data_IF_973556019153
#
_entry.id   IF_973556019153
#
_cell.length_a   1.000
_cell.length_b   1.000
_cell.length_c   1.000
_cell.angle_alpha   90.00
_cell.angle_beta   90.00
_cell.angle_gamma   90.00
#
_symmetry.space_group_name_H-M   'P 1'
#
loop_
_entity.id
_entity.type
_entity.pdbx_description
1 polymer ?
#
# COMPACT_ATOMS: atom_id res chain seq x y z
N UNK A 1 -0.19 11.40 -11.69
CA UNK A 1 -0.94 10.28 -12.22
C UNK A 1 -1.61 9.26 -11.49
N UNK A 2 -2.78 9.21 -11.13
CA UNK A 2 -3.23 8.27 -10.67
C UNK A 2 -4.16 7.00 -11.21
N UNK A 3 -4.72 7.02 -12.56
CA UNK A 3 -5.36 6.13 -13.02
C UNK A 3 -6.00 6.78 -14.73
N UNK A 4 -6.42 5.83 -15.43
CA UNK A 4 -7.30 6.26 -16.88
C UNK A 4 -8.68 5.89 -17.07
N UNK A 5 -8.84 6.60 -18.03
CA UNK A 5 -9.92 6.56 -18.48
C UNK A 5 -10.27 6.25 -19.59
N UNK A 6 -10.87 5.58 -20.62
CA UNK A 6 -10.90 5.43 -21.68
C UNK A 6 -12.03 5.13 -22.33
N UNK A 7 -12.62 6.43 -22.92
CA UNK A 7 -13.83 6.48 -23.73
C UNK A 7 -13.97 5.70 -25.37
N UNK A 8 -15.09 4.87 -25.93
CA UNK A 8 -14.77 4.05 -26.59
C UNK A 8 -16.17 4.80 -27.98
N UNK A 9 -16.31 4.97 -28.30
CA UNK A 9 -16.91 5.38 -29.70
C UNK A 9 -17.82 4.32 -30.65
N UNK A 10 -18.65 4.93 -30.82
CA UNK A 10 -19.61 3.83 -31.23
C UNK A 10 -19.30 3.29 -32.82
N UNK A 11 -17.82 3.67 -33.02
CA UNK A 11 -17.20 3.02 -34.48
C UNK A 11 -17.51 1.44 -34.63
N UNK A 12 -18.05 1.34 -36.09
CA UNK A 12 -17.99 -0.38 -36.58
C UNK A 12 -16.76 -1.10 -36.12
N UNK A 13 -16.27 -2.12 -35.00
CA UNK A 13 -15.27 -2.94 -34.61
C UNK A 13 -15.32 -4.21 -34.70
N UNK A 14 -14.36 -4.97 -35.03
CA UNK A 14 -14.22 -6.66 -34.14
C UNK A 14 -12.85 -6.31 -33.69
N UNK A 15 -12.69 -7.65 -32.25
CA UNK A 15 -11.55 -7.64 -31.65
C UNK A 15 -11.33 -6.08 -31.39
N UNK A 16 -10.06 -5.66 -30.53
CA UNK A 16 -10.12 -4.72 -29.74
C UNK A 16 -10.31 -4.54 -28.42
N UNK A 17 -10.36 -5.49 -27.75
CA UNK A 17 -10.75 -5.92 -26.69
C UNK A 17 -9.52 -5.16 -25.15
N UNK A 18 -9.55 -4.14 -24.42
CA UNK A 18 -8.99 -3.69 -23.73
C UNK A 18 -8.99 -5.31 -22.07
N UNK A 19 -8.02 -5.73 -21.70
CA UNK A 19 -7.38 -6.74 -21.19
C UNK A 19 -6.94 -6.17 -19.92
N UNK A 20 -7.09 -6.43 -18.88
CA UNK A 20 -6.99 -5.87 -17.37
C UNK A 20 -6.44 -6.55 -16.09
N UNK A 21 -5.26 -6.68 -16.36
CA UNK A 21 -4.81 -7.44 -15.16
C UNK A 21 -4.28 -6.78 -13.49
N UNK A 22 -4.87 -7.42 -12.34
CA UNK A 22 -4.72 -6.92 -11.27
C UNK A 22 -4.71 -7.98 -9.94
N UNK A 23 -4.16 -8.06 -9.34
CA UNK A 23 -3.86 -9.51 -8.28
C UNK A 23 -3.94 -11.30 -8.81
N UNK A 24 -3.10 -10.97 -10.01
CA UNK A 24 -3.33 -12.32 -10.59
C UNK A 24 -4.53 -12.65 -11.24
N UNK A 25 -5.56 -11.68 -11.48
CA UNK A 25 -6.72 -11.75 -12.33
C UNK A 25 -6.67 -11.17 -13.33
N UNK A 26 -7.33 -11.61 -14.42
CA UNK A 26 -7.46 -10.85 -15.45
C UNK A 26 -8.93 -10.34 -15.73
N UNK A 27 -9.09 -9.52 -16.05
CA UNK A 27 -10.87 -8.83 -17.31
C UNK A 27 -10.86 -8.68 -18.46
N UNK A 28 -11.75 -8.63 -19.11
CA UNK A 28 -12.06 -8.08 -20.69
C UNK A 28 -12.65 -7.67 -20.67
N UNK A 29 -12.76 -6.32 -21.29
CA UNK A 29 -13.73 -5.70 -21.41
C UNK A 29 -13.89 -5.70 -23.08
N UNK A 30 -15.00 -5.84 -23.45
CA UNK A 30 -15.23 -5.90 -25.19
C UNK A 30 -15.48 -5.05 -25.75
N UNK A 31 -14.97 -4.20 -25.76
CA UNK A 31 -14.87 -2.35 -26.42
C UNK A 31 -15.85 -2.52 -28.01
N UNK A 32 -15.98 -3.57 -28.32
CA UNK A 32 -16.77 -3.73 -29.82
C UNK A 32 -18.65 -3.82 -29.31
N UNK A 33 -18.61 -5.26 -28.51
CA UNK A 33 -19.80 -5.05 -27.46
C UNK A 33 -20.22 -3.61 -27.22
N UNK A 34 -19.07 -3.32 -25.86
CA UNK A 34 -20.17 -2.22 -25.26
C UNK A 34 -20.66 -1.11 -25.85
N UNK A 35 -20.38 -0.89 -27.32
CA UNK A 35 -20.95 0.29 -28.23
C UNK A 35 -21.69 -0.50 -29.28
N UNK A 36 -22.19 -2.11 -29.53
CA UNK A 36 -22.89 -2.49 -29.91
C UNK A 36 -24.57 -2.00 -30.32
N UNK A 37 -25.14 -1.65 -29.41
CA UNK A 37 -26.22 -1.34 -29.14
C UNK A 37 -27.03 -0.16 -29.48
N UNK A 38 -26.34 1.10 -29.99
CA UNK A 38 -26.96 2.35 -30.39
C UNK A 38 -25.98 3.20 -31.36
N UNK A 39 -26.44 3.55 -32.31
CA UNK A 39 -25.31 4.88 -32.59
C UNK A 39 -25.16 5.88 -31.83
N UNK A 40 -25.44 6.39 -30.63
CA UNK A 40 -25.18 7.19 -29.74
C UNK A 40 -24.37 6.88 -28.28
N UNK A 41 -24.00 5.83 -27.93
CA UNK A 41 -23.47 5.21 -26.65
C UNK A 41 -22.23 5.31 -26.78
N UNK A 42 -21.45 5.68 -25.96
CA UNK A 42 -19.88 6.09 -25.73
C UNK A 42 -19.82 4.75 -24.85
N UNK A 43 -19.14 3.68 -24.66
CA UNK A 43 -18.64 2.56 -23.76
C UNK A 43 -17.29 3.36 -23.03
N UNK A 44 -17.41 2.97 -21.69
CA UNK A 44 -16.15 3.46 -20.86
C UNK A 44 -15.36 2.29 -20.33
N UNK A 45 -14.55 2.91 -19.84
CA UNK A 45 -13.97 1.83 -18.41
C UNK A 45 -12.44 2.88 -17.65
N UNK A 46 -12.58 2.61 -17.02
CA UNK A 46 -11.29 3.56 -15.75
C UNK A 46 -10.91 2.29 -14.65
N UNK A 47 -9.62 2.33 -14.90
CA UNK A 47 -8.32 1.78 -14.08
C UNK A 47 -7.63 2.54 -13.30
N UNK A 48 -6.85 1.99 -12.13
CA UNK A 48 -5.66 2.52 -11.86
C UNK A 48 -4.39 2.84 -12.38
N UNK A 49 -3.56 3.30 -11.78
CA UNK A 49 -2.21 3.33 -13.25
C UNK A 49 -1.28 2.12 -12.70
N UNK A 50 -1.73 1.40 -11.17
CA UNK A 50 -0.58 0.08 -11.57
C UNK A 50 -1.57 -1.35 -11.99
N UNK A 51 -2.39 -0.64 -12.58
CA UNK A 51 -3.32 -1.93 -13.31
C UNK A 51 -2.02 -2.25 -14.60
N UNK A 52 -1.80 -3.41 -14.89
CA UNK A 52 -1.01 -3.78 -16.25
C UNK A 52 -2.63 -4.10 -17.47
N UNK A 53 -2.40 -3.44 -18.42
CA UNK A 53 -3.48 -3.28 -19.66
C UNK A 53 -2.99 -3.33 -21.00
N UNK A 54 -4.15 -4.14 -21.88
CA UNK A 54 -3.50 -4.27 -23.29
C UNK A 54 -4.72 -4.27 -23.62
N UNK A 55 -4.46 -3.82 -24.95
CA UNK A 55 -5.58 -3.51 -26.68
C UNK A 55 -5.33 -4.53 -27.06
N UNK A 56 -6.31 -5.64 -27.06
CA UNK A 56 -6.15 -7.21 -28.29
C UNK A 56 -6.27 -6.70 -29.36
N UNK A 57 -5.75 -7.27 -30.58
CA UNK A 57 -6.01 -6.50 -32.26
C UNK A 57 -7.34 -6.65 -32.35
N UNK A 58 -7.47 -5.22 -33.39
CA UNK A 58 -8.94 -5.16 -34.02
C UNK A 58 -8.14 -5.93 -35.08
N UNK A 59 -9.47 -6.55 -35.57
CA UNK A 59 -9.19 -7.80 -36.73
C UNK A 59 -10.61 -7.03 -37.76
N UNK A 60 -11.08 -6.36 -37.75
CA UNK A 60 -12.06 -5.50 -38.58
C UNK A 60 -12.76 -4.18 -38.32
N UNK A 61 -12.74 -3.61 -39.36
CA UNK A 61 -13.43 -1.68 -39.02
C UNK A 61 -12.30 -0.99 -38.07
N UNK A 62 -12.58 0.10 -37.60
CA UNK A 62 -11.74 0.99 -37.02
C UNK A 62 -12.27 1.33 -35.54
N UNK A 63 -11.54 1.08 -34.88
CA UNK A 63 -11.55 1.63 -32.86
C UNK A 63 -10.84 2.58 -33.05
N UNK A 64 -11.78 3.78 -32.33
CA UNK A 64 -11.60 4.96 -32.07
C UNK A 64 -12.21 5.23 -30.79
N UNK A 65 -10.79 5.82 -29.43
CA UNK A 65 -10.70 5.85 -28.02
C UNK A 65 -10.71 7.19 -28.12
N UNK A 66 -11.14 7.88 -27.24
CA UNK A 66 -10.58 8.58 -25.94
C UNK A 66 -9.36 8.50 -24.85
N UNK A 67 -9.15 8.30 -24.80
CA UNK A 67 -8.08 8.02 -23.18
C UNK A 67 -7.55 9.20 -22.70
N UNK A 68 -7.98 9.65 -21.12
CA UNK A 68 -7.64 10.44 -20.44
C UNK A 68 -6.55 9.85 -19.74
N UNK A 69 -5.49 10.71 -19.33
CA UNK A 69 -4.64 10.56 -17.70
C UNK A 69 -5.15 11.10 -16.73
N UNK A 70 -6.23 10.44 -15.60
CA UNK A 70 -6.26 11.12 -14.37
C UNK A 70 -4.94 11.51 -13.62
N UNK A 71 -5.35 12.65 -12.97
CA UNK A 71 -4.35 13.34 -11.79
C UNK A 71 -5.50 13.62 -10.35
N UNK A 72 -4.78 13.60 -9.56
CA UNK A 72 -5.12 14.55 -8.33
C UNK A 72 -4.76 15.87 -8.47
N UNK A 73 -5.85 16.70 -7.76
CA UNK A 73 -5.80 17.85 -7.90
C UNK A 73 -4.89 18.07 -7.07
N UNK A 74 -4.45 19.96 -6.72
CA UNK A 74 -3.46 20.13 -5.50
C UNK A 74 -4.31 19.90 -4.32
N UNK A 75 -3.41 18.90 -3.68
CA UNK A 75 -4.05 18.52 -2.50
C UNK A 75 -4.62 19.67 -1.49
N UNK A 76 -5.26 20.30 -1.54
CA UNK A 76 -6.02 20.44 -0.53
C UNK A 76 -6.66 19.38 0.54
N UNK A 77 -6.98 19.26 1.54
CA UNK A 77 -7.68 18.41 2.66
C UNK A 77 -8.79 18.65 2.90
N UNK A 78 -9.62 18.84 1.53
CA UNK A 78 -10.66 18.72 0.86
C UNK A 78 -10.90 17.21 1.34
N UNK A 79 -11.88 16.69 2.53
CA UNK A 79 -12.75 15.84 3.12
C UNK A 79 -13.39 15.51 1.53
N UNK A 80 -13.06 14.54 0.98
CA UNK A 80 -14.16 14.11 -0.33
C UNK A 80 -14.97 12.95 0.37
N UNK A 81 -15.94 14.07 0.56
CA UNK A 81 -17.45 13.30 1.37
C UNK A 81 -18.34 12.30 0.49
N UNK A 82 -17.98 12.84 -1.14
CA UNK A 82 -19.09 12.55 -1.73
C UNK A 82 -18.22 12.06 -3.06
N UNK A 83 -18.14 10.69 -3.02
CA UNK A 83 -18.71 10.08 -4.69
C UNK A 83 -18.79 8.39 -3.78
N UNK A 84 -19.50 7.76 -4.39
CA UNK A 84 -19.78 6.02 -4.08
C UNK A 84 -20.45 5.66 -3.00
N UNK A 85 -21.67 5.71 -2.45
CA UNK A 85 -22.04 5.69 -1.11
C UNK A 85 -23.05 4.45 -1.08
N UNK A 86 -22.57 3.25 -1.65
CA UNK A 86 -23.51 2.41 -0.77
C UNK A 86 -22.31 0.54 -0.68
N UNK A 87 -22.09 0.60 -1.97
CA UNK A 87 -20.86 -0.93 -1.72
C UNK A 87 -20.03 -0.20 -0.46
N UNK A 88 -19.30 0.86 -0.94
CA UNK A 88 -18.23 1.00 -0.25
C UNK A 88 -18.27 1.57 1.09
N UNK A 89 -19.44 1.80 1.49
CA UNK A 89 -20.42 1.60 2.67
C UNK A 89 -20.33 0.64 3.71
N UNK A 90 -20.92 -0.81 3.30
CA UNK A 90 -21.17 -1.30 3.98
C UNK A 90 -19.89 -2.01 3.80
N UNK A 91 -19.11 -2.59 3.72
CA UNK A 91 -17.64 -2.96 3.06
C UNK A 91 -16.89 -2.46 4.43
N UNK A 92 -16.84 -0.52 4.64
CA UNK A 92 -16.21 0.08 5.34
C UNK A 92 -16.95 -0.50 6.77
N UNK A 93 -18.64 -0.13 7.00
CA UNK A 93 -18.96 -0.24 8.28
C UNK A 93 -18.52 -1.86 8.57
N UNK A 94 -18.48 -2.74 7.96
CA UNK A 94 -18.10 -4.49 8.34
C UNK A 94 -16.69 -4.92 8.71
N UNK A 95 -15.67 -3.69 7.80
CA UNK A 95 -14.31 -3.65 8.09
C UNK A 95 -14.12 -3.18 9.46
N UNK A 96 -14.82 -1.69 9.91
CA UNK A 96 -14.72 -1.34 11.32
C UNK A 96 -15.56 -2.08 12.14
N UNK A 97 -16.76 -2.36 11.88
CA UNK A 97 -17.02 -3.28 13.09
C UNK A 97 -15.90 -4.84 13.17
N UNK A 98 -15.86 -5.21 12.37
CA UNK A 98 -14.67 -6.36 12.58
C UNK A 98 -13.28 -6.14 13.15
N UNK A 99 -12.69 -4.45 13.03
CA UNK A 99 -11.96 -4.39 13.51
C UNK A 99 -11.79 -3.81 14.58
N UNK A 100 -12.83 -2.90 15.04
CA UNK A 100 -13.18 -2.70 16.21
C UNK A 100 -13.51 -3.63 17.61
N UNK A 101 -13.97 -4.83 16.80
CA UNK A 101 -14.00 -6.21 17.92
C UNK A 101 -12.79 -6.87 18.03
N UNK A 102 -11.83 -6.73 16.87
CA UNK A 102 -10.20 -7.44 17.32
C UNK A 102 -9.62 -6.43 18.84
N UNK A 103 -10.12 -5.56 18.01
CA UNK A 103 -9.04 -4.30 19.33
C UNK A 103 -9.89 -4.24 20.66
N UNK A 104 -11.26 -4.75 20.94
CA UNK A 104 -11.49 -5.13 22.13
C UNK A 104 -11.34 -6.65 22.63
N UNK A 105 -11.05 -7.30 21.81
CA UNK A 105 -10.00 -8.42 22.15
C UNK A 105 -8.99 -8.47 23.30
N UNK A 106 -9.61 -8.97 23.98
CA UNK A 106 -8.58 -9.94 25.73
C UNK A 106 -7.26 -10.24 24.70
N UNK A 107 -7.25 -10.65 24.66
CA UNK A 107 -6.23 -11.58 23.40
C UNK A 107 -5.44 -10.67 22.75
N UNK A 108 -5.83 -9.86 22.03
CA UNK A 108 -4.89 -9.01 21.03
C UNK A 108 -4.44 -7.71 21.86
N UNK A 109 -3.18 -7.93 21.77
CA UNK A 109 -2.16 -6.77 22.11
C UNK A 109 -2.77 -6.52 23.41
N UNK A 110 -2.98 -7.06 24.67
CA UNK A 110 -3.43 -6.19 25.84
C UNK A 110 -2.29 -5.04 26.17
N UNK A 111 -0.86 -4.98 26.69
CA UNK A 111 -0.23 -4.04 26.23
C UNK A 111 -0.30 -2.74 25.36
N UNK A 112 -0.82 -2.94 24.12
CA UNK A 112 -0.83 -1.94 23.19
C UNK A 112 -0.10 -2.47 22.30
N UNK A 113 0.87 -1.99 20.92
CA UNK A 113 1.86 -2.59 20.16
C UNK A 113 1.21 -1.79 18.21
N UNK A 114 1.92 -2.52 17.85
CA UNK A 114 1.90 -1.94 16.57
C UNK A 114 0.91 -3.40 15.98
N UNK A 115 0.24 -2.56 14.60
CA UNK A 115 -0.51 -3.51 13.89
C UNK A 115 -0.38 -2.76 12.32
N UNK A 116 0.30 -4.01 11.71
CA UNK A 116 0.54 -3.66 10.16
C UNK A 116 -0.74 -4.46 9.21
N UNK A 117 -1.08 -3.79 7.91
CA UNK A 117 -1.53 -3.97 7.03
C UNK A 117 -0.56 -3.61 6.08
N UNK A 118 -0.45 -4.78 4.52
CA UNK A 118 0.21 -4.36 3.53
C UNK A 118 -0.96 -3.21 2.70
N UNK A 119 -0.20 -2.55 1.68
CA UNK A 119 -0.73 -1.96 0.84
C UNK A 119 -1.23 -2.86 -0.04
N UNK A 120 -2.33 -2.84 -0.48
CA UNK A 120 -3.06 -3.40 -1.97
C UNK A 120 -2.94 -2.46 -3.19
N UNK A 121 -2.30 -1.55 -3.48
CA UNK A 121 -2.03 -0.83 -4.53
C UNK A 121 -0.49 -0.15 -4.87
N UNK A 122 0.06 -0.24 -5.42
CA UNK A 122 0.88 0.82 -5.62
C UNK A 122 1.08 2.32 -5.62
N UNK A 123 1.85 2.73 -4.66
CA UNK A 123 1.82 4.50 -5.17
C UNK A 123 3.18 5.10 -5.37
N UNK A 124 2.95 6.27 -6.21
CA UNK A 124 3.79 6.88 -6.51
C UNK A 124 5.10 7.32 -5.82
N UNK A 125 5.75 7.65 -5.09
CA UNK A 125 7.22 8.29 -4.55
C UNK A 125 7.69 9.61 -4.65
N UNK A 126 7.65 10.43 -3.70
CA UNK A 126 8.18 11.68 -4.59
C UNK A 126 9.67 12.01 -4.65
N UNK A 127 10.28 12.70 -5.22
CA UNK A 127 11.80 13.30 -5.39
C UNK A 127 12.30 13.00 -4.29
N UNK A 128 11.94 13.15 -3.14
CA UNK A 128 12.75 13.51 -1.39
C UNK A 128 12.59 12.05 -0.96
N UNK A 129 12.10 10.95 -1.54
CA UNK A 129 11.95 9.85 -0.91
C UNK A 129 10.72 9.58 -0.14
N UNK A 130 9.83 10.97 0.52
CA UNK A 130 9.22 10.89 1.43
C UNK A 130 7.74 10.34 1.15
N UNK A 131 6.93 9.29 2.26
CA UNK A 131 5.76 9.15 2.21
C UNK A 131 4.65 9.54 2.92
N UNK A 132 4.82 11.17 3.29
CA UNK A 132 3.96 11.76 4.03
C UNK A 132 2.74 12.07 3.00
N UNK A 133 2.96 12.20 1.73
CA UNK A 133 1.74 12.24 0.92
C UNK A 133 0.76 11.43 0.50
N UNK A 134 1.33 9.99 0.53
CA UNK A 134 0.57 8.92 0.55
C UNK A 134 -0.53 8.89 1.00
N UNK A 135 -1.14 9.22 1.97
CA UNK A 135 -2.18 9.00 2.81
C UNK A 135 -3.55 10.07 2.35
N UNK A 136 -3.20 11.27 1.47
CA UNK A 136 -3.97 11.98 0.74
C UNK A 136 -4.36 11.12 -0.98
N UNK A 137 -3.66 10.43 -0.99
CA UNK A 137 -3.64 9.75 -2.70
C UNK A 137 -4.06 8.40 -2.44
N UNK A 138 -4.59 7.56 -1.54
CA UNK A 138 -4.62 5.87 -0.95
C UNK A 138 -6.07 5.43 -1.91
N UNK A 139 -5.99 4.29 -2.71
CA UNK A 139 -6.68 4.10 -3.94
C UNK A 139 -7.59 2.59 -3.03
N UNK A 140 -9.03 2.82 -3.19
CA UNK A 140 -9.48 1.48 -3.33
C UNK A 140 -9.65 0.67 -1.94
N UNK A 141 -9.37 -0.36 -1.29
CA UNK A 141 -9.37 -1.25 0.15
C UNK A 141 -8.25 0.17 0.90
N UNK A 142 -6.86 0.74 0.33
CA UNK A 142 -5.88 1.12 1.32
C UNK A 142 -6.66 2.50 1.98
N UNK A 143 -7.68 3.29 0.99
CA UNK A 143 -8.06 4.22 1.55
C UNK A 143 -9.36 4.09 2.76
N UNK A 144 -10.20 3.01 2.27
CA UNK A 144 -11.13 2.24 2.88
C UNK A 144 -10.68 1.61 4.32
N UNK A 145 -9.58 1.18 4.78
CA UNK A 145 -9.00 0.48 6.19
C UNK A 145 -8.39 2.20 6.95
N UNK A 146 -7.58 2.90 5.74
CA UNK A 146 -7.10 4.32 6.52
C UNK A 146 -8.24 5.04 6.78
N UNK A 147 -9.51 5.17 6.43
CA UNK A 147 -10.70 5.70 6.81
C UNK A 147 -11.09 5.20 8.10
N UNK A 148 -11.76 3.79 8.04
CA UNK A 148 -11.60 2.53 9.36
C UNK A 148 -10.79 3.08 10.42
N UNK A 149 -9.72 3.42 10.09
CA UNK A 149 -8.24 3.52 11.49
C UNK A 149 -8.84 4.90 11.63
N UNK A 150 -9.33 6.13 11.30
CA UNK A 150 -9.55 7.40 11.55
C UNK A 150 -10.84 7.49 12.46
N UNK A 151 -11.69 6.96 11.48
CA UNK A 151 -13.29 6.60 11.91
C UNK A 151 -12.85 5.45 13.62
N UNK A 152 -11.95 5.49 14.16
CA UNK A 152 -11.82 4.24 15.38
C UNK A 152 -10.92 5.14 16.58
N UNK A 153 -10.44 6.82 15.66
CA UNK A 153 -9.48 7.17 16.79
C UNK A 153 -7.76 6.89 17.01
N UNK A 154 -7.27 6.33 15.64
CA UNK A 154 -6.37 5.28 15.16
C UNK A 154 -5.58 6.60 14.26
N UNK A 155 -4.11 6.72 14.50
CA UNK A 155 -3.39 7.27 13.86
C UNK A 155 -2.49 6.33 13.10
N UNK A 156 -3.25 6.04 11.97
CA UNK A 156 -2.40 5.42 10.70
C UNK A 156 -0.80 5.76 10.35
N UNK A 157 0.08 5.54 9.83
CA UNK A 157 1.39 5.87 9.06
C UNK A 157 1.56 5.12 8.61
N UNK A 158 2.53 5.81 7.34
CA UNK A 158 3.22 4.80 6.14
C UNK A 158 4.31 4.16 6.00
N UNK A 159 4.99 3.41 5.79
CA UNK A 159 6.22 2.76 5.84
C UNK A 159 6.36 1.79 5.18
N UNK A 160 7.73 1.40 5.03
CA UNK A 160 8.06 0.64 3.69
C UNK A 160 8.62 -0.70 4.68
N UNK A 161 8.33 -1.46 4.59
CA UNK A 161 9.29 -2.90 5.21
C UNK A 161 10.38 -3.64 4.31
N UNK A 162 11.28 -3.48 4.78
CA UNK A 162 12.44 -4.03 4.35
C UNK A 162 13.53 -4.98 4.58
N UNK A 163 13.71 -6.04 3.77
CA UNK A 163 13.95 -7.56 4.53
C UNK A 163 13.09 -8.38 3.79
N UNK A 164 13.55 -9.55 3.29
CA UNK A 164 12.82 -10.45 3.04
C UNK A 164 13.01 -11.47 3.59
N UNK A 165 11.59 -12.23 4.01
CA UNK A 165 12.05 -13.09 4.90
C UNK A 165 12.62 -14.62 4.07
N UNK A 166 13.04 -14.94 5.11
CA UNK A 166 14.18 -15.95 4.83
C UNK A 166 15.58 -15.67 4.17
N UNK A 167 16.23 -14.64 3.37
CA UNK A 167 17.27 -14.12 3.02
C UNK A 167 18.05 -13.32 4.06
N UNK A 168 17.14 -12.81 4.78
CA UNK A 168 17.59 -11.52 5.84
C UNK A 168 17.58 -12.47 7.13
N UNK A 169 17.96 -11.96 7.91
CA UNK A 169 18.13 -12.53 9.54
C UNK A 169 17.13 -11.34 10.25
N UNK A 170 16.81 -10.49 9.44
CA UNK A 170 16.01 -9.16 10.15
C UNK A 170 15.10 -8.29 9.29
N UNK A 171 14.21 -7.58 9.94
CA UNK A 171 13.35 -6.96 8.95
C UNK A 171 13.05 -5.36 9.72
N UNK A 172 12.91 -4.45 9.19
CA UNK A 172 12.57 -3.01 9.29
C UNK A 172 11.98 -2.02 9.13
N UNK A 173 11.33 -1.12 9.66
CA UNK A 173 10.09 -0.45 8.78
C UNK A 173 10.84 1.49 8.56
N UNK A 174 10.66 1.86 7.23
CA UNK A 174 11.36 2.85 7.67
C UNK A 174 9.60 3.87 7.11
N UNK A 175 10.09 5.11 6.92
CA UNK A 175 8.88 6.40 6.45
C UNK A 175 9.24 6.94 5.50
N UNK A 176 10.24 6.68 4.82
CA UNK A 176 10.79 7.14 3.49
C UNK A 176 11.16 5.78 2.84
N UNK A 177 11.14 6.13 1.31
CA UNK A 177 11.66 5.12 0.75
C UNK A 177 13.37 5.48 0.64
N UNK A 178 13.82 4.33 0.28
CA UNK A 178 15.28 4.50 1.12
C UNK A 178 16.09 4.94 -0.99
N UNK A 179 16.82 5.91 -0.71
CA UNK A 179 18.00 6.44 -1.84
C UNK A 179 19.72 6.50 -1.89
N UNK A 180 20.14 5.25 -0.98
CA UNK A 180 21.38 4.84 -0.72
C UNK A 180 21.78 4.50 -1.62
N UNK A 181 22.89 5.16 -1.92
CA UNK A 181 24.37 5.13 -2.56
C UNK A 181 25.21 4.31 -1.62
N UNK A 182 25.23 3.31 -1.66
CA UNK A 182 25.28 2.11 0.11
C UNK A 182 27.32 1.70 -0.76
N UNK A 183 28.02 3.37 -1.29
CA UNK A 183 29.65 2.83 -1.72
C UNK A 183 30.33 2.77 -0.28
N UNK A 184 29.72 2.64 1.21
CA UNK A 184 30.18 2.52 2.65
C UNK A 184 29.52 2.11 3.58
N UNK A 185 29.64 0.52 3.43
CA UNK A 185 29.29 0.38 4.93
C UNK A 185 30.38 -0.70 5.26
N UNK A 186 31.33 -0.49 6.01
CA UNK A 186 32.20 -1.47 6.69
C UNK A 186 32.24 -1.72 7.94
N UNK A 187 30.98 -1.44 8.48
CA UNK A 187 30.30 -1.64 10.29
C UNK A 187 28.71 -1.62 10.00
N UNK A 188 28.21 -2.27 11.13
CA UNK A 188 27.14 -2.78 11.11
C UNK A 188 26.05 -1.91 10.39
N UNK A 189 25.21 -2.50 9.26
CA UNK A 189 24.68 -2.22 8.75
C UNK A 189 23.14 -1.81 9.33
N UNK A 190 22.41 -2.54 10.07
CA UNK A 190 21.35 -2.67 10.92
C UNK A 190 22.19 -1.19 12.35
N UNK A 191 23.13 -1.11 12.42
CA UNK A 191 23.40 0.25 13.60
C UNK A 191 22.82 1.31 12.57
N UNK A 192 23.23 1.79 11.40
CA UNK A 192 23.35 2.69 10.70
C UNK A 192 22.15 2.90 10.81
N UNK A 193 21.27 2.23 10.05
CA UNK A 193 19.70 2.05 9.96
C UNK A 193 18.46 2.76 11.26
N UNK A 194 19.11 2.17 12.18
CA UNK A 194 18.81 1.98 13.43
C UNK A 194 18.79 3.02 14.14
N UNK A 195 20.10 4.22 14.27
CA UNK A 195 20.23 4.86 15.15
C UNK A 195 20.20 5.85 13.89
N UNK A 196 21.21 6.19 12.88
CA UNK A 196 20.89 7.34 11.73
C UNK A 196 19.66 7.64 11.08
N UNK A 197 18.92 6.54 11.06
CA UNK A 197 17.78 6.56 9.89
C UNK A 197 17.12 6.52 10.61
N UNK A 198 16.66 6.18 11.93
CA UNK A 198 15.21 5.76 12.54
C UNK A 198 14.48 5.28 12.18
N UNK A 199 15.13 3.89 11.78
CA UNK A 199 14.51 2.36 11.32
C UNK A 199 14.38 1.95 12.15
N UNK A 200 12.80 1.13 12.57
CA UNK A 200 12.31 0.21 13.64
C UNK A 200 12.73 -1.02 13.30
N UNK A 201 13.19 -1.53 14.16
CA UNK A 201 13.48 -2.97 14.00
C UNK A 201 12.04 -3.73 14.30
N UNK A 202 11.85 -4.62 13.06
CA UNK A 202 10.69 -5.58 13.56
C UNK A 202 10.57 -6.93 13.76
N UNK A 203 11.45 -7.45 13.40
CA UNK A 203 11.97 -9.06 13.47
C UNK A 203 13.33 -9.31 13.04
N UNK A 204 14.05 -9.95 14.20
CA UNK A 204 15.42 -10.93 13.88
C UNK A 204 15.21 -12.02 14.12
N UNK A 205 15.76 -12.81 13.09
CA UNK A 205 15.62 -14.29 13.03
C UNK A 205 16.59 -15.08 13.62
N UNK A 206 17.76 -14.71 13.42
CA UNK A 206 19.03 -15.06 14.53
C UNK A 206 19.95 -13.69 14.86
N UNK A 207 20.35 -13.70 16.33
CA UNK A 207 21.18 -12.99 15.95
C UNK A 207 22.17 -13.08 16.03
N UNK A 208 22.84 -12.78 15.30
CA UNK A 208 24.39 -12.95 14.49
C UNK A 208 25.22 -12.39 15.29
N UNK A 209 26.01 -12.14 16.51
CA UNK A 209 26.55 -11.36 17.56
C UNK A 209 28.21 -11.11 16.50
N UNK A 210 27.90 -9.84 16.11
CA UNK A 210 29.17 -9.32 15.92
C UNK A 210 29.88 -8.49 16.63
N UNK A 211 30.99 -7.74 16.79
CA UNK A 211 31.53 -6.74 17.56
C UNK A 211 31.28 -5.76 17.52
N UNK A 212 30.74 -5.24 18.29
CA UNK A 212 30.03 -3.74 18.00
C UNK A 212 28.35 -3.33 17.96
N UNK A 213 27.70 -4.26 18.28
CA UNK A 213 26.35 -4.54 18.20
C UNK A 213 25.86 -4.14 20.14
N UNK A 214 24.80 -2.87 19.99
CA UNK A 214 24.44 -2.28 21.17
C UNK A 214 23.49 -3.25 21.49
N UNK A 215 23.70 -4.32 22.44
CA UNK A 215 22.23 -5.44 22.86
C UNK A 215 20.95 -4.72 23.36
N UNK A 216 20.77 -3.06 23.00
CA UNK A 216 19.91 -2.94 23.93
C UNK A 216 18.91 -2.26 22.68
N UNK A 217 18.92 -2.59 21.82
CA UNK A 217 17.74 -2.21 20.41
C UNK A 217 16.84 -3.05 20.75
N UNK A 218 15.78 -2.64 21.76
CA UNK A 218 14.41 -3.94 21.59
C UNK A 218 13.63 -3.81 20.27
N UNK A 219 13.13 -5.38 19.80
CA UNK A 219 12.93 -5.50 18.80
C UNK A 219 11.66 -4.99 19.04
N UNK A 220 10.57 -4.36 18.16
CA UNK A 220 9.26 -3.89 18.49
C UNK A 220 8.30 -4.66 17.51
N UNK A 221 8.12 -5.80 17.68
CA UNK A 221 6.99 -6.77 16.51
C UNK A 221 6.26 -6.21 16.26
N UNK A 222 5.17 -6.40 15.39
CA UNK A 222 3.97 -5.80 14.34
C UNK A 222 3.19 -7.27 14.46
N UNK A 223 1.95 -6.65 14.80
CA UNK A 223 0.91 -7.89 14.78
C UNK A 223 0.66 -7.79 13.02
N UNK A 224 0.48 -8.45 12.19
CA UNK A 224 0.25 -8.42 10.52
C UNK A 224 -1.44 -9.00 10.87
N UNK A 225 -1.58 -7.76 9.81
CA UNK A 225 -3.73 -8.37 9.85
C UNK A 225 -3.41 -9.31 8.23
N UNK A 226 -2.79 -8.26 7.37
CA UNK A 226 -2.13 -8.63 6.30
C UNK A 226 -0.15 -8.25 5.90
N UNK A 227 0.13 -9.29 5.96
CA UNK A 227 1.35 -9.62 6.00
C UNK A 227 2.18 -8.65 4.94
N UNK A 228 3.12 -8.24 4.63
CA UNK A 228 3.89 -7.54 3.82
C UNK A 228 4.14 -8.18 2.36
N UNK A 229 4.35 -9.48 2.55
CA UNK A 229 4.47 -10.19 1.02
C UNK A 229 2.88 -9.73 0.27
N UNK A 230 1.56 -9.74 0.92
CA UNK A 230 0.94 -9.19 -0.06
C UNK A 230 0.51 -8.34 -0.75
N UNK A 231 1.75 -6.88 -0.53
CA UNK A 231 1.38 -5.70 -1.19
C UNK A 231 1.99 -5.86 -3.00
N UNK A 232 1.81 -4.88 -3.28
CA UNK A 232 1.98 -4.54 -4.27
C UNK A 232 2.83 -3.16 -4.72
N UNK A 233 2.62 -2.72 -3.38
CA UNK A 233 4.52 -2.04 -3.45
C UNK A 233 5.42 -2.16 -3.08
N UNK A 234 6.09 -2.58 -4.63
CA UNK A 234 7.62 -3.41 -4.25
C UNK A 234 8.17 -1.68 -4.99
N UNK A 235 9.18 -1.69 -3.84
CA UNK A 235 10.29 -0.58 -4.31
C UNK A 235 11.90 -1.52 -4.63
N UNK A 236 12.46 -0.87 -5.71
CA UNK A 236 13.31 -1.89 -6.02
C UNK A 236 14.69 -1.05 -5.65
N UNK A 237 15.70 -1.16 -4.30
CA UNK A 237 16.44 -0.13 -3.99
C UNK A 237 17.74 -1.20 -4.42
N UNK A 238 19.03 -0.69 -4.97
CA UNK A 238 20.33 -1.16 -5.37
C UNK A 238 21.27 -0.86 -4.35
N UNK A 239 22.55 -1.81 -3.31
CA UNK A 239 23.20 -1.41 -2.66
C UNK A 239 24.27 -2.08 -3.16
N UNK A 240 25.48 -1.66 -2.98
CA UNK A 240 26.76 -2.18 -3.27
C UNK A 240 27.21 -3.09 -1.75
N UNK A 241 27.24 -4.15 -2.08
CA UNK A 241 27.83 -5.66 -0.99
C UNK A 241 28.89 -5.74 -1.29
N UNK A 242 29.88 -5.42 -0.15
CA UNK A 242 31.72 -5.97 -0.50
C UNK A 242 31.89 -7.00 0.94
N UNK A 243 31.69 -8.06 0.08
CA UNK A 243 32.86 -9.25 0.02
C UNK A 243 34.26 -9.27 -0.41
N UNK A 244 34.70 -10.49 -0.46
CA UNK A 244 35.93 -10.62 -0.78
C UNK A 244 36.18 -10.37 -1.99
N UNK A 245 34.73 -9.92 -3.10
CA UNK A 245 34.53 -9.36 -4.62
C UNK A 245 33.62 -8.34 -4.23
N UNK A 246 33.69 -7.00 -4.71
CA UNK A 246 32.61 -6.09 -5.06
C UNK A 246 30.60 -6.77 -5.72
N UNK A 247 30.30 -6.94 -5.08
CA UNK A 247 28.99 -7.32 -6.14
C UNK A 247 27.89 -5.95 -5.55
N UNK A 248 26.82 -6.32 -6.86
CA UNK A 248 25.68 -4.69 -6.69
C UNK A 248 24.83 -6.07 -5.93
N UNK A 249 24.01 -5.54 -4.76
CA UNK A 249 22.78 -6.48 -4.20
C UNK A 249 21.65 -5.41 -5.02
N UNK A 250 20.70 -5.67 -4.47
CA UNK A 250 19.38 -5.39 -4.17
C UNK A 250 18.60 -5.60 -3.14
N UNK A 251 17.48 -4.98 -2.50
CA UNK A 251 17.09 -5.02 -1.74
C UNK A 251 15.52 -4.71 -2.17
N UNK A 252 14.32 -5.03 -2.00
CA UNK A 252 13.17 -5.51 -1.83
C UNK A 252 12.40 -4.55 -0.75
N UNK A 253 11.48 -2.97 -0.87
CA UNK A 253 11.01 -2.58 0.21
C UNK A 253 9.18 -2.86 -0.01
N UNK A 254 8.87 -3.19 1.07
CA UNK A 254 7.12 -3.51 0.66
C UNK A 254 6.31 -2.60 1.78
N UNK A 255 5.36 -1.98 0.64
CA UNK A 255 4.55 -0.68 1.16
C UNK A 255 3.38 -1.28 2.71
N UNK A 256 3.57 -0.84 3.52
CA UNK A 256 2.79 -0.62 4.11
C UNK A 256 1.90 0.15 5.18
N UNK A 257 0.76 0.03 5.90
CA UNK A 257 0.22 1.02 7.05
C UNK A 257 0.31 0.38 8.08
N UNK A 258 1.12 1.32 9.25
CA UNK A 258 0.80 0.70 10.59
C UNK A 258 0.13 1.31 11.17
N UNK A 259 -0.70 0.83 12.28
CA UNK A 259 -1.30 1.69 13.35
C UNK A 259 -0.57 1.07 14.91
N UNK A 260 -0.53 2.36 15.10
CA UNK A 260 0.10 2.68 16.97
C UNK A 260 -1.41 2.30 17.59
N UNK A 261 -1.69 1.09 18.10
CA UNK A 261 -2.73 0.59 19.13
C UNK A 261 -2.32 0.65 20.49
N UNK A 262 -3.43 1.53 21.13
CA UNK A 262 -3.12 2.14 23.09
C UNK A 262 -3.71 0.41 23.57
N UNK A 263 -2.87 0.71 24.60
CA UNK A 263 -3.07 -0.56 25.20
C UNK A 263 -4.98 -0.44 25.92
N UNK A 264 -5.27 -2.08 26.21
CA UNK A 264 -6.73 -2.79 26.25
C UNK A 264 -7.35 -1.81 27.14
N UNK A 265 -6.76 -1.11 28.30
CA UNK A 265 -7.79 -0.50 29.06
C UNK A 265 -8.04 1.06 29.03
N UNK A 266 -7.00 1.42 27.60
CA UNK A 266 -7.31 2.55 26.88
C UNK A 266 -8.32 2.89 25.52
N UNK A 267 -8.45 0.92 25.14
CA UNK A 267 -8.96 1.31 23.99
C UNK A 267 -10.84 0.93 24.69
N UNK A 268 -10.92 0.05 26.05
CA UNK A 268 -11.79 0.01 26.50
C UNK A 268 -12.57 1.06 27.07
N UNK A 269 -11.89 2.57 27.66
CA UNK A 269 -12.44 3.08 28.23
C UNK A 269 -12.59 4.82 27.34
N UNK A 270 -11.85 4.85 26.10
CA UNK A 270 -12.20 5.04 24.73
C UNK A 270 -14.02 4.86 24.30
N UNK A 271 -13.89 3.37 24.01
CA UNK A 271 -15.38 2.65 23.43
C UNK A 271 -16.50 2.88 24.63
N UNK A 272 -15.96 3.14 25.95
CA UNK A 272 -16.96 3.20 26.78
C UNK A 272 -17.86 4.99 26.56
N UNK A 273 -16.87 5.74 26.92
CA UNK A 273 -16.68 7.28 26.40
C UNK A 273 -17.45 7.45 25.10
N UNK A 274 -17.52 7.24 23.65
CA UNK A 274 -17.91 6.72 22.62
C UNK A 274 -19.24 6.27 22.68
N UNK A 275 -19.90 5.40 23.45
CA UNK A 275 -21.60 4.67 24.09
C UNK A 275 -21.83 5.45 24.74
N UNK A 276 -21.28 6.53 25.58
CA UNK A 276 -22.01 7.30 26.34
C UNK A 276 -22.36 8.89 25.68
N UNK A 277 -22.32 8.98 24.74
CA UNK A 277 -22.37 10.28 23.47
C UNK A 277 -23.59 10.37 22.81
N UNK A 278 -23.91 8.71 22.52
CA UNK A 278 -25.42 8.79 22.35
C UNK A 278 -26.63 8.37 22.82
#
# INVERSE_FOLDING_TARGET
MFGSLVLVFSTQHEGGALVLRHHGKEWMFDSAQAVKKASSTIGFIAFFSDVEHEVSRVTAGYRFTLTYNLYYDDLSPTTSDSLGASSNAATLASFKAAFSDLLLNREFLPSGGLVGIALEHAYPVDESNNLKHIPSILKGSDAMVWRACDDLDLEPEIFVVYGEPGEHNWRFLMDRVDGWDTSYVGGGFIELLTEWEGAILIEELERVHGVGWDDTKDVTPVSWVVAPEATRTRVKTHYTAYGNEASVGCTYGEGCMIVDVPALEVREARAEMASSTD
#
